data_IF_395046991732
#
_entry.id   IF_395046991732
#
_cell.length_a   1.000
_cell.length_b   1.000
_cell.length_c   1.000
_cell.angle_alpha   90.00
_cell.angle_beta   90.00
_cell.angle_gamma   90.00
#
_symmetry.space_group_name_H-M   'P 1'
#
loop_
_entity.id
_entity.type
_entity.pdbx_description
1 polymer ?
#
# COMPACT_ATOMS: atom_id res chain seq x y z
N UNK A 1 11.65 -11.51 5.68
CA UNK A 1 11.64 -11.97 3.96
C UNK A 1 10.54 -11.43 3.50
N UNK A 2 10.51 -10.99 1.99
CA UNK A 2 9.51 -10.24 1.42
C UNK A 2 9.16 -11.13 -0.11
N UNK A 3 7.88 -10.91 -0.49
CA UNK A 3 7.60 -11.37 -1.66
C UNK A 3 6.75 -9.85 -2.69
N UNK A 4 6.75 -10.25 -4.06
CA UNK A 4 6.00 -9.64 -4.83
C UNK A 4 4.43 -9.56 -4.73
N UNK A 5 4.10 -8.48 -5.06
CA UNK A 5 2.47 -8.43 -5.29
C UNK A 5 2.51 -7.38 -6.53
N UNK A 6 1.35 -7.10 -7.22
CA UNK A 6 1.26 -6.54 -8.54
C UNK A 6 -0.45 -5.64 -7.75
N UNK A 7 -0.38 -4.39 -7.90
CA UNK A 7 -1.89 -3.62 -7.77
C UNK A 7 -1.93 -2.90 -8.82
N UNK A 8 -3.39 -3.06 -9.28
CA UNK A 8 -3.63 -2.03 -10.50
C UNK A 8 -3.69 -2.78 -11.44
N UNK A 9 -4.67 -1.93 -12.72
CA UNK A 9 -4.39 -1.96 -14.54
C UNK A 9 -3.87 -0.77 -15.16
N UNK A 10 -3.03 -0.76 -15.82
CA UNK A 10 -1.70 -1.95 -15.90
C UNK A 10 -0.83 -1.85 -14.60
N UNK A 11 -0.01 -3.27 -14.04
CA UNK A 11 0.11 -3.85 -12.98
C UNK A 11 1.31 -2.85 -12.24
N UNK A 12 1.05 -2.15 -10.80
CA UNK A 12 1.88 -1.76 -10.13
C UNK A 12 2.58 -2.61 -8.91
N UNK A 13 4.00 -3.02 -9.70
CA UNK A 13 4.59 -3.64 -8.70
C UNK A 13 5.04 -3.87 -7.13
N UNK A 14 4.87 -4.37 -5.99
CA UNK A 14 5.57 -3.91 -4.97
C UNK A 14 5.77 -4.97 -4.23
N UNK A 15 6.71 -4.34 -3.58
CA UNK A 15 7.88 -5.97 -2.62
C UNK A 15 7.09 -5.40 -0.89
N UNK A 16 6.18 -6.42 -0.79
CA UNK A 16 5.67 -6.78 0.53
C UNK A 16 6.33 -7.46 1.84
N UNK A 17 6.43 -7.42 2.70
CA UNK A 17 6.04 -8.13 3.84
C UNK A 17 4.87 -9.57 3.51
N UNK A 18 4.56 -10.46 3.91
CA UNK A 18 3.78 -11.37 4.28
C UNK A 18 3.52 -11.74 5.50
N UNK A 19 3.13 -10.83 6.38
CA UNK A 19 2.23 -11.26 7.91
C UNK A 19 1.35 -11.76 8.11
N UNK A 20 1.08 -12.98 8.93
CA UNK A 20 0.26 -13.60 9.87
C UNK A 20 0.07 -13.33 10.51
N UNK A 21 0.56 -12.21 11.60
CA UNK A 21 0.28 -11.39 12.51
C UNK A 21 -0.49 -9.97 12.35
N UNK A 22 -1.28 -9.90 11.40
CA UNK A 22 -1.77 -8.70 11.15
C UNK A 22 -3.00 -9.11 9.34
N UNK A 23 -3.48 -8.18 9.35
CA UNK A 23 -4.86 -8.62 8.39
C UNK A 23 -4.97 -7.57 7.49
N UNK A 24 -3.93 -6.19 7.81
CA UNK A 24 -4.07 -5.38 6.95
C UNK A 24 -3.46 -5.37 5.75
N UNK A 25 -4.08 -4.48 3.84
CA UNK A 25 -2.46 -4.57 2.81
C UNK A 25 -2.49 -2.75 3.49
N UNK A 26 -1.26 -2.91 3.20
CA UNK A 26 -0.57 -1.38 2.54
C UNK A 26 -0.01 -0.96 2.17
N UNK A 27 0.77 -0.24 1.52
CA UNK A 27 1.42 0.38 0.20
C UNK A 27 1.81 1.98 0.32
N UNK A 28 2.58 2.87 0.18
CA UNK A 28 3.03 3.84 -0.05
C UNK A 28 1.98 4.47 -1.06
N UNK A 29 1.60 5.16 -0.93
CA UNK A 29 0.58 6.41 -1.62
C UNK A 29 1.64 7.29 -2.71
N UNK A 30 1.41 7.62 -3.78
CA UNK A 30 1.63 8.78 -4.46
C UNK A 30 1.37 10.10 -4.17
N UNK A 31 0.63 10.13 -2.93
CA UNK A 31 -0.38 11.17 -2.18
C UNK A 31 0.37 11.73 -0.63
N UNK A 32 1.48 11.09 -0.48
CA UNK A 32 1.79 10.88 0.65
C UNK A 32 2.58 12.35 1.03
N UNK A 33 3.03 12.87 1.86
CA UNK A 33 3.45 13.70 2.19
C UNK A 33 5.34 14.18 2.30
N UNK A 34 5.69 15.09 1.78
CA UNK A 34 7.04 15.14 1.32
C UNK A 34 7.90 14.78 2.79
N UNK A 35 7.52 14.89 3.79
CA UNK A 35 8.09 14.63 4.84
C UNK A 35 8.29 13.19 5.52
N UNK A 36 7.11 12.28 4.62
CA UNK A 36 7.41 10.85 4.49
C UNK A 36 8.36 10.02 3.83
N UNK A 37 9.65 9.83 4.40
CA UNK A 37 10.86 9.06 4.03
C UNK A 37 10.30 8.00 2.96
N UNK A 38 9.53 6.92 3.12
CA UNK A 38 8.96 5.90 2.59
C UNK A 38 9.13 6.35 1.64
N UNK A 39 8.53 7.56 1.13
CA UNK A 39 7.60 8.00 -0.26
C UNK A 39 8.47 7.99 -1.38
N UNK A 40 10.15 8.41 -0.38
CA UNK A 40 11.38 8.75 -1.60
C UNK A 40 12.24 7.37 -1.95
N UNK A 41 11.99 6.72 -1.01
CA UNK A 41 12.56 5.33 -1.23
C UNK A 41 12.05 4.60 -1.57
N UNK A 42 10.82 4.10 -1.78
CA UNK A 42 9.81 3.18 -1.79
C UNK A 42 9.08 3.23 -3.00
N UNK A 43 8.89 2.26 -4.43
CA UNK A 43 8.08 2.32 -4.76
C UNK A 43 6.43 2.71 -4.28
N UNK A 44 5.98 4.19 -4.93
CA UNK A 44 4.53 4.50 -4.81
C UNK A 44 3.26 4.43 -5.63
N UNK A 45 2.23 3.92 -4.58
CA UNK A 45 0.73 3.57 -5.97
C UNK A 45 0.11 4.39 -6.49
N UNK A 46 -0.27 4.76 -7.68
CA UNK A 46 -0.47 6.06 -8.34
C UNK A 46 -1.83 5.31 -8.98
N UNK A 47 -2.70 5.75 -8.26
CA UNK A 47 -4.41 5.69 -8.48
C UNK A 47 -4.59 6.26 -9.81
N UNK A 48 -4.53 7.12 -9.93
CA UNK A 48 -4.46 7.91 -11.45
C UNK A 48 -4.00 6.95 -12.47
N UNK A 49 -3.15 6.00 -12.02
CA UNK A 49 -2.53 5.63 -13.43
C UNK A 49 -3.23 4.07 -13.64
N UNK A 50 -3.93 3.62 -12.65
CA UNK A 50 -4.70 2.20 -13.09
C UNK A 50 -5.79 2.46 -13.37
N UNK A 51 -6.65 1.83 -14.25
CA UNK A 51 -7.78 1.75 -14.84
C UNK A 51 -8.94 1.01 -14.06
N UNK A 52 -8.44 0.00 -13.33
CA UNK A 52 -9.31 -1.11 -12.56
C UNK A 52 -9.46 0.00 -10.72
N UNK A 53 -8.85 0.54 -10.42
CA UNK A 53 -8.71 1.93 -9.61
C UNK A 53 -10.19 2.42 -9.00
N UNK A 54 -10.87 1.89 -7.76
CA UNK A 54 -12.16 2.19 -7.31
C UNK A 54 -11.95 3.46 -5.95
N UNK A 55 -12.10 4.63 -5.94
CA UNK A 55 -12.03 5.34 -5.35
C UNK A 55 -13.47 4.87 -3.55
N UNK A 56 -12.12 4.52 -2.38
CA UNK A 56 -13.32 4.29 -1.45
C UNK A 56 -12.55 5.81 -0.83
N UNK A 57 -11.85 6.06 -0.10
CA UNK A 57 -11.66 7.37 0.65
C UNK A 57 -11.57 7.21 1.95
N UNK A 58 -12.43 6.09 2.65
CA UNK A 58 -12.12 6.35 4.11
C UNK A 58 -11.08 6.43 4.84
N UNK A 59 -10.62 7.19 5.84
CA UNK A 59 -9.37 7.60 6.65
C UNK A 59 -8.85 6.09 7.21
N UNK A 60 -7.93 5.83 7.04
CA UNK A 60 -7.33 4.59 8.08
C UNK A 60 -6.11 5.19 8.60
N UNK A 61 -5.93 4.61 10.17
CA UNK A 61 -4.94 4.46 11.04
C UNK A 61 -4.40 3.49 11.11
N UNK A 62 -3.52 2.71 11.08
CA UNK A 62 -2.90 1.85 11.68
C UNK A 62 -1.71 1.78 13.03
N UNK A 63 -1.97 1.45 14.02
CA UNK A 63 -1.04 1.48 14.78
C UNK A 63 -0.36 0.08 15.05
N UNK A 64 1.07 0.22 15.06
CA UNK A 64 1.81 -0.99 15.56
C UNK A 64 2.50 -1.05 16.64
N UNK A 65 3.05 -2.05 16.89
CA UNK A 65 3.51 -1.91 18.32
C UNK A 65 5.73 -1.01 18.13
N UNK A 66 5.82 -1.16 16.77
CA UNK A 66 6.95 -0.78 16.57
C UNK A 66 6.49 1.13 15.50
N UNK A 67 5.18 1.48 15.44
CA UNK A 67 5.25 2.74 15.11
C UNK A 67 3.67 2.95 14.53
N UNK A 68 3.43 3.78 13.62
CA UNK A 68 1.99 4.21 13.27
C UNK A 68 2.20 4.43 12.18
N UNK A 69 1.36 4.13 11.17
CA UNK A 69 0.66 4.86 9.74
C UNK A 69 -0.51 4.98 9.65
N UNK A 70 -0.61 6.11 8.74
CA UNK A 70 -2.23 6.82 8.54
C UNK A 70 -2.03 7.05 6.85
N UNK A 71 -3.44 7.06 6.30
CA UNK A 71 -3.81 7.22 4.83
C UNK A 71 -5.13 6.94 4.36
N UNK A 72 -5.76 6.42 3.42
CA UNK A 72 -6.77 6.47 3.41
C UNK A 72 -7.22 4.67 2.53
N UNK A 73 -8.16 4.42 2.48
CA UNK A 73 -8.71 3.09 1.70
C UNK A 73 -9.24 3.08 0.41
N UNK A 74 -8.40 2.40 -0.20
CA UNK A 74 -8.47 2.18 -1.72
C UNK A 74 -8.63 0.98 -2.18
N UNK A 75 -9.45 0.53 -3.49
CA UNK A 75 -9.59 -0.65 -4.21
C UNK A 75 -9.12 -0.79 -5.43
N UNK A 76 -8.45 -2.01 -5.71
CA UNK A 76 -8.36 -2.26 -6.88
C UNK A 76 -7.73 -3.89 -7.21
N UNK A 77 -7.33 -4.28 -8.44
CA UNK A 77 -6.41 -5.55 -8.30
C UNK A 77 -5.56 -5.53 -8.14
N UNK A 78 -5.68 -6.81 -6.96
CA UNK A 78 -4.38 -7.38 -6.88
C UNK A 78 -4.33 -8.65 -7.29
N UNK A 79 -3.28 -8.48 -7.86
CA UNK A 79 -1.95 -9.34 -8.64
C UNK A 79 -0.88 -10.51 -7.32
N UNK A 80 -0.84 -11.63 -7.32
CA UNK A 80 -0.09 -12.22 -6.37
C UNK A 80 0.02 -14.18 -6.91
N UNK A 81 1.10 -14.24 -6.79
CA UNK A 81 1.50 -15.65 -7.21
C UNK A 81 0.46 -16.01 -8.40
N UNK A 82 0.45 -15.31 -9.54
CA UNK A 82 -0.51 -15.77 -10.91
C UNK A 82 -1.86 -15.53 -10.51
N UNK A 83 -2.49 -15.03 -9.40
CA UNK A 83 -3.86 -15.14 -9.18
C UNK A 83 -4.30 -13.75 -9.30
N UNK A 84 -5.37 -13.19 -9.60
CA UNK A 84 -5.74 -11.77 -9.61
C UNK A 84 -7.33 -11.88 -8.59
N UNK A 85 -7.12 -11.13 -7.43
CA UNK A 85 -8.32 -10.67 -6.21
C UNK A 85 -8.67 -9.50 -6.84
N UNK A 86 -10.10 -9.49 -7.39
CA UNK A 86 -11.02 -8.15 -7.94
C UNK A 86 -11.33 -7.79 -6.29
N UNK A 87 -11.29 -6.25 -6.72
CA UNK A 87 -11.96 -5.88 -5.57
C UNK A 87 -11.00 -5.66 -4.49
N UNK A 88 -9.95 -5.55 -4.10
CA UNK A 88 -9.06 -5.58 -2.55
C UNK A 88 -9.22 -4.31 -2.01
N UNK A 89 -9.35 -4.35 -0.88
CA UNK A 89 -9.25 -3.21 -0.52
C UNK A 89 -8.11 -2.78 0.47
N UNK A 90 -7.09 -1.92 0.12
CA UNK A 90 -5.85 -2.00 0.95
C UNK A 90 -5.78 -0.20 1.44
N UNK A 91 -5.06 0.15 2.70
CA UNK A 91 -4.22 1.48 2.75
C UNK A 91 -3.27 1.72 1.64
N UNK A 92 -4.05 3.33 1.23
CA UNK A 92 -2.41 4.10 0.43
C UNK A 92 -2.23 4.84 1.67
N UNK A 93 -0.84 4.67 1.99
CA UNK A 93 0.21 5.28 3.30
C UNK A 93 0.70 6.53 3.05
N UNK A 94 0.10 8.11 3.23
CA UNK A 94 0.40 9.51 3.54
C UNK A 94 1.02 9.88 4.11
N UNK A 95 1.48 8.84 5.40
CA UNK A 95 2.10 8.94 5.78
C UNK A 95 2.85 8.15 7.37
N UNK A 96 3.91 7.48 7.18
CA UNK A 96 4.53 6.94 8.42
C UNK A 96 5.33 7.46 8.73
N UNK A 97 5.54 6.56 10.54
CA UNK A 97 6.72 6.88 11.21
C UNK A 97 8.24 6.02 10.59
N UNK A 98 9.34 6.42 11.56
CA UNK A 98 10.80 6.13 10.65
C UNK A 98 10.90 4.83 10.45
N UNK A 99 10.52 4.06 11.23
CA UNK A 99 10.62 2.68 11.59
C UNK A 99 10.27 1.44 10.13
N UNK A 100 9.13 2.07 9.26
CA UNK A 100 8.64 1.58 7.99
C UNK A 100 9.65 1.91 6.74
N UNK A 101 10.51 2.66 7.00
CA UNK A 101 11.60 2.97 5.95
C UNK A 101 12.54 1.92 5.49
N UNK A 102 12.62 0.81 6.19
CA UNK A 102 13.38 -0.42 5.75
C UNK A 102 12.43 -1.69 5.59
N UNK A 103 11.10 -1.02 5.48
CA UNK A 103 10.48 -2.49 5.32
C UNK A 103 10.38 -2.74 3.99
#
# INVERSE_FOLDING_TARGET
YYGEIGLGTPEQTFKVIFDTGSSNLWVPSSKCKWNSRACWTHSTYKSEKSSTYKANGTDAALGYVTGDLSGFISEDVLTMGGFKIQNQPFVEATEEDHTFVDA
#
